data_IF_478093743982
#
_entry.id   IF_478093743982
#
_cell.length_a   1.000
_cell.length_b   1.000
_cell.length_c   1.000
_cell.angle_alpha   90.00
_cell.angle_beta   90.00
_cell.angle_gamma   90.00
#
_symmetry.space_group_name_H-M   'P 1'
#
loop_
_entity.id
_entity.type
_entity.pdbx_description
1 polymer ?
#
# COMPACT_ATOMS: atom_id res chain seq x y z
N UNK A 1 49.86 25.24 5.13
CA UNK A 1 48.70 26.26 4.81
C UNK A 1 48.17 26.53 3.57
N UNK A 2 47.15 25.63 3.87
CA UNK A 2 45.94 26.25 3.73
C UNK A 2 45.38 26.40 2.17
N UNK A 3 44.81 25.34 1.50
CA UNK A 3 43.87 25.40 0.09
C UNK A 3 42.75 25.18 0.07
N UNK A 4 42.01 26.54 0.83
CA UNK A 4 40.66 26.77 0.50
C UNK A 4 39.73 26.95 -0.81
N UNK A 5 39.37 26.03 -1.09
CA UNK A 5 38.14 26.31 -2.31
C UNK A 5 36.69 26.67 -1.52
N UNK A 6 36.28 27.55 -2.42
CA UNK A 6 34.88 28.44 -1.51
C UNK A 6 34.00 27.32 -2.03
N UNK A 7 33.05 27.14 -1.04
CA UNK A 7 31.63 26.06 -0.66
C UNK A 7 30.76 27.31 -1.78
N UNK A 8 29.95 27.03 -2.64
CA UNK A 8 28.71 27.78 -2.75
C UNK A 8 27.76 27.46 -1.76
N UNK A 9 27.36 28.90 -1.15
CA UNK A 9 26.31 29.37 -0.37
C UNK A 9 24.86 28.08 -0.70
N UNK A 10 24.62 27.21 -0.23
CA UNK A 10 23.19 26.71 -0.36
C UNK A 10 22.13 27.88 -0.08
N UNK A 11 21.61 28.29 -1.60
CA UNK A 11 20.33 28.63 -0.81
C UNK A 11 19.27 28.25 -0.22
N UNK A 12 18.62 28.60 0.88
CA UNK A 12 17.75 28.01 1.57
C UNK A 12 16.19 27.92 0.59
N UNK A 13 16.12 26.77 0.41
CA UNK A 13 14.47 26.15 -0.31
C UNK A 13 13.63 26.69 0.47
N UNK A 14 12.62 27.93 -0.06
CA UNK A 14 11.47 28.16 0.93
C UNK A 14 10.87 27.70 1.12
N UNK A 15 10.83 27.10 2.53
CA UNK A 15 9.63 26.26 2.87
C UNK A 15 8.34 26.56 1.82
N UNK A 16 8.05 25.31 1.72
CA UNK A 16 6.68 25.61 0.37
C UNK A 16 5.73 25.21 1.65
N UNK A 17 4.54 26.41 1.40
CA UNK A 17 3.19 25.79 2.26
C UNK A 17 2.84 24.72 2.38
N UNK A 18 2.95 23.72 3.07
CA UNK A 18 2.69 21.97 3.25
C UNK A 18 1.09 22.16 3.44
N UNK A 19 0.14 22.37 2.62
CA UNK A 19 -0.76 21.99 2.20
C UNK A 19 -1.25 20.64 2.59
N UNK A 20 -1.57 20.69 4.19
CA UNK A 20 -1.44 18.84 4.71
C UNK A 20 -1.98 18.22 4.02
N UNK A 21 -1.53 17.07 4.06
CA UNK A 21 -1.69 16.08 3.12
C UNK A 21 -3.07 15.37 3.73
N UNK A 22 -4.38 14.61 3.01
CA UNK A 22 -5.38 14.39 4.03
C UNK A 22 -4.42 12.80 4.41
N UNK A 23 -5.17 13.06 5.50
CA UNK A 23 -5.11 11.65 6.64
C UNK A 23 -6.32 11.53 7.25
N UNK A 24 -6.40 10.73 7.00
CA UNK A 24 -7.74 9.84 7.87
C UNK A 24 -7.53 8.01 8.29
N UNK A 25 -6.22 8.07 8.19
CA UNK A 25 -5.76 6.37 8.68
C UNK A 25 -5.01 7.32 10.56
N UNK A 26 -4.35 6.34 10.92
CA UNK A 26 -3.51 6.69 12.11
C UNK A 26 -2.49 6.92 11.56
N UNK A 27 -1.52 7.24 12.68
CA UNK A 27 0.33 7.13 12.46
C UNK A 27 0.57 6.25 13.42
N UNK A 28 0.37 5.19 13.97
CA UNK A 28 0.69 4.03 14.55
C UNK A 28 1.01 3.35 13.34
N UNK A 29 2.08 2.45 13.04
CA UNK A 29 2.12 1.19 11.89
C UNK A 29 1.27 -0.18 11.63
N UNK A 30 1.52 -0.17 10.36
CA UNK A 30 0.48 -1.09 10.11
C UNK A 30 0.61 -2.46 10.43
N UNK A 31 1.50 -2.87 11.10
CA UNK A 31 1.73 -3.98 12.15
C UNK A 31 0.96 -4.30 13.46
N UNK A 32 1.07 -2.47 14.12
CA UNK A 32 0.49 -2.53 15.33
C UNK A 32 -0.68 -2.19 15.00
N UNK A 33 -1.00 -2.07 13.85
CA UNK A 33 -3.02 -1.97 13.54
C UNK A 33 -3.08 -3.24 13.04
N UNK A 34 -2.69 -4.23 12.40
CA UNK A 34 -3.08 -5.71 12.74
C UNK A 34 -2.98 -6.15 13.89
N UNK A 35 -2.34 -5.95 15.17
CA UNK A 35 -2.39 -6.81 16.27
C UNK A 35 -3.08 -5.76 17.39
N UNK A 36 -4.10 -4.84 17.00
CA UNK A 36 -4.89 -4.24 18.25
C UNK A 36 -6.29 -4.39 17.68
N UNK A 37 -6.18 -4.92 16.22
CA UNK A 37 -7.90 -4.80 15.61
C UNK A 37 -8.05 -6.00 15.20
N UNK A 38 -9.65 -6.79 15.69
CA UNK A 38 -10.01 -8.11 15.16
C UNK A 38 -9.99 -8.25 13.89
N UNK A 39 -9.82 -9.65 13.70
CA UNK A 39 -10.04 -10.22 12.13
C UNK A 39 -11.47 -9.83 11.53
N UNK A 40 -11.35 -8.75 10.61
CA UNK A 40 -12.86 -8.58 9.66
C UNK A 40 -13.18 -7.45 10.38
N UNK A 41 -12.44 -6.79 10.84
CA UNK A 41 -12.71 -5.34 11.45
C UNK A 41 -12.07 -3.93 10.89
N UNK A 42 -10.59 -4.19 10.19
CA UNK A 42 -10.73 -2.98 9.21
C UNK A 42 -11.44 -2.94 8.37
N UNK A 43 -11.42 -1.59 8.06
CA UNK A 43 -11.75 -1.11 6.80
C UNK A 43 -11.54 0.55 6.45
N UNK A 44 -11.34 0.43 4.84
CA UNK A 44 -10.64 1.50 4.42
C UNK A 44 -11.43 2.77 4.86
N UNK A 45 -10.53 4.01 5.21
CA UNK A 45 -11.46 5.41 5.59
C UNK A 45 -11.63 5.94 4.22
N UNK A 46 -10.69 5.81 3.12
CA UNK A 46 -11.00 6.66 2.26
C UNK A 46 -11.79 6.10 0.76
N UNK A 47 -13.56 5.97 1.30
CA UNK A 47 -14.42 5.27 0.57
C UNK A 47 -14.37 6.49 -0.67
N UNK A 48 -14.17 7.82 -0.76
CA UNK A 48 -14.73 8.79 -1.63
C UNK A 48 -13.48 9.57 -1.48
N UNK A 49 -12.07 9.15 -1.64
CA UNK A 49 -11.06 9.31 -2.45
C UNK A 49 -10.70 10.19 -3.69
N UNK A 50 -10.46 11.44 -3.17
CA UNK A 50 -10.39 12.43 -4.62
C UNK A 50 -8.96 11.87 -5.23
N UNK A 51 -8.66 12.65 -6.13
CA UNK A 51 -7.41 12.81 -7.07
C UNK A 51 -5.98 12.97 -6.15
N UNK A 52 -5.77 13.89 -4.99
CA UNK A 52 -5.00 13.94 -4.20
C UNK A 52 -4.68 12.73 -3.62
N UNK A 53 -5.35 11.79 -2.59
CA UNK A 53 -5.37 10.72 -2.27
C UNK A 53 -4.88 9.80 -3.07
N UNK A 54 -5.46 9.62 -4.46
CA UNK A 54 -4.75 8.62 -5.23
C UNK A 54 -3.43 8.90 -5.80
N UNK A 55 -3.28 10.58 -5.63
CA UNK A 55 -1.30 10.51 -6.30
C UNK A 55 -0.93 9.99 -5.02
N UNK A 56 -1.04 10.58 -3.71
CA UNK A 56 -0.07 10.14 -2.37
C UNK A 56 -0.52 8.72 -2.61
N UNK A 57 -1.34 7.79 -3.02
CA UNK A 57 -1.14 6.65 -2.42
C UNK A 57 -0.46 5.97 -3.74
N UNK A 58 -0.56 6.65 -5.01
CA UNK A 58 0.37 5.85 -5.99
C UNK A 58 2.39 6.32 -5.23
N UNK A 59 1.94 7.42 -5.14
CA UNK A 59 3.58 8.08 -4.58
C UNK A 59 4.17 7.14 -3.50
N UNK A 60 3.22 6.36 -2.56
CA UNK A 60 3.92 5.29 -1.62
C UNK A 60 3.88 4.49 -2.00
N UNK A 61 2.89 3.92 -3.30
CA UNK A 61 2.88 2.74 -3.42
C UNK A 61 4.19 2.38 -4.31
N UNK A 62 4.75 2.85 -5.11
CA UNK A 62 5.99 3.55 -5.85
C UNK A 62 7.28 3.18 -4.50
N UNK A 63 7.11 3.80 -3.56
CA UNK A 63 7.98 4.32 -2.78
C UNK A 63 8.13 3.15 -1.53
N UNK A 64 7.14 2.14 -1.86
CA UNK A 64 7.38 1.07 -0.67
C UNK A 64 7.86 -0.38 -1.94
N UNK A 65 8.71 0.23 -3.03
CA UNK A 65 8.85 -0.72 -3.83
C UNK A 65 7.63 -2.12 -4.34
N UNK A 66 6.47 -1.81 -4.47
CA UNK A 66 5.30 -2.71 -4.78
C UNK A 66 5.38 -3.20 -5.89
N UNK A 67 5.85 -1.49 -6.51
CA UNK A 67 5.90 -1.91 -8.17
C UNK A 67 7.28 -2.36 -9.03
N UNK A 68 8.00 -2.83 -7.93
CA UNK A 68 9.17 -3.57 -8.64
C UNK A 68 8.65 -5.01 -8.95
N UNK A 69 7.65 -5.38 -7.87
CA UNK A 69 6.74 -6.84 -8.62
C UNK A 69 5.46 -7.21 -9.09
N UNK A 70 4.71 -5.84 -8.66
CA UNK A 70 3.31 -5.33 -9.26
C UNK A 70 3.20 -4.19 -10.67
N UNK A 71 4.04 -3.78 -10.69
CA UNK A 71 4.22 -2.94 -11.81
C UNK A 71 3.81 -1.31 -11.52
N UNK A 72 4.19 -0.63 -12.16
CA UNK A 72 3.85 0.72 -11.48
C UNK A 72 2.19 1.16 -11.34
N UNK A 73 1.92 0.39 -11.88
CA UNK A 73 -0.47 0.51 -12.21
C UNK A 73 -0.84 -0.64 -11.65
N UNK A 74 0.10 -1.48 -11.33
CA UNK A 74 -0.35 -2.87 -10.57
C UNK A 74 -1.48 -4.08 -11.38
N UNK A 75 -0.38 -3.76 -12.70
CA UNK A 75 -0.65 -4.85 -14.26
C UNK A 75 0.08 -5.85 -13.92
N UNK A 76 0.85 -6.37 -12.64
CA UNK A 76 1.56 -7.07 -12.63
C UNK A 76 2.99 -7.77 -13.29
N UNK A 77 3.72 -8.29 -13.64
CA UNK A 77 4.86 -8.65 -14.05
C UNK A 77 5.53 -9.98 -13.42
N UNK A 78 6.26 -9.74 -12.27
CA UNK A 78 7.20 -11.06 -11.82
C UNK A 78 5.89 -11.45 -10.87
N UNK A 79 5.15 -10.72 -10.04
CA UNK A 79 4.23 -11.20 -9.37
C UNK A 79 2.90 -10.67 -9.96
N UNK A 80 1.38 -11.36 -9.21
CA UNK A 80 0.43 -10.89 -9.84
C UNK A 80 0.10 -9.97 -9.78
N UNK A 81 -1.24 -9.23 -11.24
CA UNK A 81 -1.69 -8.06 -11.23
C UNK A 81 -2.85 -8.04 -10.34
N UNK A 82 -2.20 -6.67 -9.76
CA UNK A 82 -3.54 -5.73 -8.80
C UNK A 82 -4.48 -5.22 -9.30
N UNK A 83 -4.32 -5.20 -10.58
CA UNK A 83 -5.72 -4.38 -11.20
C UNK A 83 -6.57 -5.14 -12.23
N UNK A 84 -6.58 -6.79 -11.97
CA UNK A 84 -7.63 -7.79 -12.30
C UNK A 84 -8.55 -8.02 -11.33
N UNK A 85 -9.24 -9.17 -12.04
CA UNK A 85 -10.38 -9.72 -11.05
C UNK A 85 -10.41 -10.88 -9.83
N UNK A 86 -9.02 -11.02 -9.98
CA UNK A 86 -8.80 -12.18 -9.28
C UNK A 86 -8.00 -11.89 -7.94
N UNK A 87 -8.46 -11.76 -6.95
CA UNK A 87 -8.10 -11.61 -5.78
C UNK A 87 -7.30 -12.89 -4.87
N UNK A 88 -6.47 -13.56 -5.02
CA UNK A 88 -5.84 -14.79 -4.72
C UNK A 88 -5.92 -15.31 -3.08
N UNK A 89 -6.16 -14.22 -2.17
CA UNK A 89 -6.74 -14.62 -0.85
C UNK A 89 -8.03 -13.84 -0.10
N UNK A 90 -8.61 -12.92 -1.32
CA UNK A 90 -9.76 -12.65 -1.27
C UNK A 90 -9.57 -10.77 -1.24
N UNK A 91 -10.46 -10.05 -1.50
CA UNK A 91 -10.87 -8.80 -1.78
C UNK A 91 -11.69 -7.94 -0.91
N UNK A 92 -11.50 -8.23 0.38
CA UNK A 92 -12.29 -7.22 1.54
C UNK A 92 -10.94 -6.51 1.66
N UNK A 93 -11.07 -5.04 2.50
CA UNK A 93 -10.20 -4.24 3.01
C UNK A 93 -9.39 -4.85 4.14
N UNK A 94 -10.31 -5.63 5.13
CA UNK A 94 -9.36 -6.75 6.23
C UNK A 94 -8.38 -7.70 5.51
N UNK A 95 -8.73 -8.32 4.62
CA UNK A 95 -8.15 -9.40 3.89
C UNK A 95 -6.57 -8.39 3.48
N UNK A 96 -7.13 -7.42 2.84
CA UNK A 96 -5.93 -6.87 1.92
C UNK A 96 -5.17 -6.03 2.77
N UNK A 97 -5.35 -5.70 3.97
CA UNK A 97 -4.44 -4.69 4.51
C UNK A 97 -3.47 -5.89 5.51
N UNK A 98 -4.30 -6.54 6.02
CA UNK A 98 -3.61 -7.60 6.55
C UNK A 98 -2.91 -8.44 5.80
N UNK A 99 -3.06 -8.83 4.39
CA UNK A 99 -1.47 -9.43 3.34
C UNK A 99 -0.91 -8.68 3.22
N UNK A 100 -0.67 -7.60 3.36
CA UNK A 100 0.20 -6.38 2.70
C UNK A 100 0.78 -6.34 3.75
N UNK A 101 0.43 -5.90 5.23
CA UNK A 101 1.61 -6.08 6.44
C UNK A 101 1.64 -7.09 6.32
N UNK A 102 1.44 -8.59 6.72
CA UNK A 102 2.03 -9.27 7.50
C UNK A 102 2.76 -10.25 6.08
N UNK A 103 2.21 -9.72 4.81
CA UNK A 103 2.78 -11.23 3.39
C UNK A 103 2.19 -12.01 3.95
N UNK A 104 2.05 -13.06 2.84
CA UNK A 104 1.57 -14.35 2.70
C UNK A 104 1.43 -15.43 3.47
N UNK A 105 2.36 -15.91 4.21
CA UNK A 105 2.74 -16.62 4.45
C UNK A 105 1.92 -16.67 6.43
N UNK A 106 2.56 -15.56 6.86
CA UNK A 106 2.11 -15.27 7.98
C UNK A 106 0.87 -14.71 8.39
N UNK A 107 0.30 -14.07 6.98
CA UNK A 107 -1.27 -13.95 6.82
C UNK A 107 -2.07 -15.43 7.02
N UNK A 108 -1.69 -16.37 6.66
CA UNK A 108 -2.11 -17.63 6.33
C UNK A 108 -2.02 -18.17 7.71
N UNK A 109 -0.23 -18.22 8.43
CA UNK A 109 -0.72 -18.56 9.71
C UNK A 109 -1.66 -18.15 10.61
N UNK A 110 -1.86 -16.53 10.65
CA UNK A 110 -2.55 -15.82 11.70
C UNK A 110 -4.20 -16.36 11.48
N UNK A 111 -4.84 -15.72 10.25
CA UNK A 111 -5.87 -16.02 9.87
C UNK A 111 -6.84 -16.98 9.64
N UNK A 112 -5.99 -18.25 9.23
CA UNK A 112 -6.14 -19.57 8.71
C UNK A 112 -7.11 -19.44 7.60
N UNK A 113 -6.64 -18.01 6.59
CA UNK A 113 -7.62 -18.19 4.65
C UNK A 113 -5.89 -18.28 4.07
N UNK A 114 -6.65 -19.67 3.49
CA UNK A 114 -5.65 -19.63 2.23
C UNK A 114 -6.21 -19.16 1.27
N UNK A 115 -5.29 -19.80 0.38
CA UNK A 115 -5.14 -19.11 -1.44
C UNK A 115 -6.85 -19.80 -1.76
N UNK A 116 -7.82 -18.67 -2.25
CA UNK A 116 -9.19 -18.72 -2.90
C UNK A 116 -8.82 -18.24 -4.49
N UNK A 117 -8.28 -17.93 -5.02
CA UNK A 117 -7.76 -17.64 -6.46
C UNK A 117 -6.67 -18.39 -7.03
N UNK A 118 -6.25 -18.50 -8.71
CA UNK A 118 -5.17 -19.15 -8.98
C UNK A 118 -4.44 -17.95 -10.00
N UNK A 119 -3.51 -17.39 -9.86
CA UNK A 119 -2.87 -16.86 -10.50
C UNK A 119 -1.36 -17.57 -11.22
N UNK A 120 -1.01 -17.25 -12.30
CA UNK A 120 -0.10 -17.61 -12.71
C UNK A 120 1.61 -17.56 -12.09
N UNK A 121 1.59 -16.67 -11.23
CA UNK A 121 2.16 -16.73 -10.10
C UNK A 121 1.98 -16.81 -8.72
N UNK A 122 2.47 -17.84 -7.89
CA UNK A 122 2.06 -18.59 -6.70
C UNK A 122 2.98 -18.30 -5.16
N UNK A 123 4.16 -17.62 -6.02
CA UNK A 123 5.11 -17.56 -5.06
C UNK A 123 4.70 -16.54 -3.94
N UNK A 124 5.45 -16.59 -2.69
CA UNK A 124 4.78 -15.83 -0.91
C UNK A 124 4.78 -14.26 -1.43
N UNK A 125 4.50 -13.52 -0.99
CA UNK A 125 4.82 -12.23 -0.74
C UNK A 125 5.31 -11.72 0.45
N UNK A 126 5.85 -11.17 0.37
CA UNK A 126 6.78 -10.46 1.88
C UNK A 126 5.88 -9.48 2.48
N UNK A 127 6.08 -9.59 3.34
CA UNK A 127 5.32 -8.23 4.18
C UNK A 127 5.79 -7.09 4.41
N UNK A 128 5.01 -5.73 3.90
CA UNK A 128 5.53 -4.68 3.94
C UNK A 128 5.27 -3.82 4.85
N UNK A 129 4.86 -4.25 6.32
CA UNK A 129 3.93 -3.79 7.49
C UNK A 129 5.41 -2.96 7.87
N UNK A 130 6.16 -3.29 7.81
CA UNK A 130 7.62 -2.60 8.72
C UNK A 130 8.43 -1.53 7.21
N UNK A 131 7.77 -1.66 6.45
CA UNK A 131 8.29 -0.94 5.50
C UNK A 131 7.52 0.35 5.56
N UNK A 132 6.34 0.04 5.22
CA UNK A 132 5.08 1.36 5.21
C UNK A 132 4.69 1.61 6.77
N UNK A 133 5.23 3.00 6.93
CA UNK A 133 5.63 3.88 7.95
C UNK A 133 4.34 3.99 8.70
N UNK A 134 3.39 4.29 8.43
CA UNK A 134 1.89 4.55 9.04
C UNK A 134 0.88 3.78 8.50
N UNK A 135 -0.10 3.58 9.25
CA UNK A 135 -1.43 2.40 8.77
C UNK A 135 -2.18 3.89 7.76
N UNK A 136 -2.10 4.84 8.18
CA UNK A 136 -2.61 6.43 6.97
C UNK A 136 -1.88 5.93 5.53
N UNK A 137 -0.46 5.60 5.46
CA UNK A 137 0.38 5.63 4.10
C UNK A 137 -0.15 4.32 3.60
N UNK A 138 -0.41 2.97 4.60
CA UNK A 138 -0.81 1.96 4.04
C UNK A 138 -2.35 2.17 3.21
N UNK A 139 -3.84 2.79 4.19
CA UNK A 139 -4.69 3.12 3.43
C UNK A 139 -4.61 3.60 2.54
N UNK A 140 -3.73 4.44 2.11
CA UNK A 140 -3.63 5.25 1.10
C UNK A 140 -2.80 4.54 -0.16
N UNK A 141 -1.84 3.45 0.25
CA UNK A 141 -1.74 2.59 -1.14
C UNK A 141 -3.17 1.62 -1.36
N UNK A 142 -3.46 1.26 -0.63
CA UNK A 142 -4.82 0.32 -0.73
C UNK A 142 -5.71 0.95 -1.86
N UNK A 143 -6.06 2.58 -1.49
CA UNK A 143 -6.78 2.94 -2.07
C UNK A 143 -6.13 3.49 -3.60
N UNK A 144 -4.90 3.16 -3.91
CA UNK A 144 -4.58 3.21 -4.95
C UNK A 144 -4.83 1.96 -5.89
N UNK A 145 -4.90 0.75 -4.86
CA UNK A 145 -4.60 -0.39 -6.07
C UNK A 145 -5.76 -0.33 -6.04
N UNK A 146 -7.37 -0.25 -5.17
CA UNK A 146 -8.08 -0.08 -6.17
C UNK A 146 -9.09 0.75 -6.75
N UNK A 147 -8.33 1.63 -6.88
CA UNK A 147 -8.36 2.42 -8.31
C UNK A 147 -7.67 2.36 -9.92
N UNK A 148 -6.81 1.27 -9.65
CA UNK A 148 -6.56 0.82 -11.01
C UNK A 148 -6.73 -0.45 -11.24
N UNK A 149 -7.71 -0.94 -9.95
CA UNK A 149 -8.87 -1.77 -10.54
C UNK A 149 -9.56 -1.81 -11.90
N UNK A 150 -9.24 -2.83 -12.85
CA UNK A 150 -10.22 -2.93 -14.17
C UNK A 150 -11.20 -3.97 -14.33
N UNK A 151 -11.52 -5.05 -13.57
CA UNK A 151 -12.38 -6.05 -13.49
C UNK A 151 -13.46 -5.98 -13.40
N UNK A 152 -14.99 -6.62 -13.24
CA UNK A 152 -15.89 -5.90 -13.75
C UNK A 152 -16.28 -5.81 -12.02
N UNK A 153 -17.07 -4.20 -11.99
CA UNK A 153 -17.44 -3.62 -11.12
C UNK A 153 -18.61 -4.27 -9.87
N UNK A 154 -18.72 -5.07 -11.03
CA UNK A 154 -19.87 -5.65 -9.99
C UNK A 154 -19.15 -7.03 -8.76
N UNK A 155 -17.98 -7.32 -9.31
CA UNK A 155 -16.89 -7.88 -8.22
C UNK A 155 -16.76 -7.25 -7.36
N UNK A 156 -16.91 -5.92 -7.27
CA UNK A 156 -16.60 -4.57 -5.98
C UNK A 156 -17.23 -4.96 -4.91
N UNK A 157 -16.14 -5.87 -3.76
CA UNK A 157 -16.72 -6.29 -2.21
C UNK A 157 -16.16 -5.56 -1.32
N UNK A 158 -15.50 -4.15 -1.43
CA UNK A 158 -14.70 -3.29 -0.52
C UNK A 158 -16.18 -1.78 -0.94
#
# INVERSE_FOLDING_TARGET
MEDGFPVPQQKAKPAANETAEPVMGGSMTPLERVASTPKGELKNPYVDANDKVLELGRKKYLSASCNGCHGGTGGGGMCPPLSNEVWVYGSDDDTLYRLIALGSDEFTKQTGVSRKGRENVVGPMPGHGAIVKTDDDMWKIITFIRSVYRGDPSRKTW
#
